data_IF_995688475628
#
_entry.id   IF_995688475628
#
_cell.length_a   1.000
_cell.length_b   1.000
_cell.length_c   1.000
_cell.angle_alpha   90.00
_cell.angle_beta   90.00
_cell.angle_gamma   90.00
#
_symmetry.space_group_name_H-M   'P 1'
#
loop_
_entity.id
_entity.type
_entity.pdbx_description
1 polymer ?
#
# COMPACT_ATOMS: atom_id res chain seq x y z
N UNK A 1 -6.17 6.41 5.98
CA UNK A 1 -6.51 5.66 4.77
C UNK A 1 -5.24 4.91 4.50
N UNK A 2 -5.42 3.55 3.68
CA UNK A 2 -4.43 3.31 2.88
C UNK A 2 -4.50 2.82 1.51
N UNK A 3 -3.47 3.58 0.78
CA UNK A 3 -3.56 3.72 -0.82
C UNK A 3 -4.32 4.99 -0.93
N UNK A 4 -3.68 5.18 -2.13
CA UNK A 4 -4.38 6.42 -3.13
C UNK A 4 -4.89 5.74 -4.21
N UNK A 5 -6.14 6.57 -4.47
CA UNK A 5 -6.66 6.64 -5.77
C UNK A 5 -7.20 7.85 -6.31
N UNK A 6 -7.09 8.16 -7.51
CA UNK A 6 -8.06 9.35 -8.23
C UNK A 6 -9.19 9.22 -8.43
N UNK A 7 -9.95 8.40 -8.11
CA UNK A 7 -11.27 7.88 -7.82
C UNK A 7 -11.72 7.62 -6.28
N UNK A 8 -10.89 8.31 -5.41
CA UNK A 8 -11.15 8.19 -3.97
C UNK A 8 -12.60 9.34 -3.88
N UNK A 9 -12.28 10.60 -4.41
CA UNK A 9 -13.51 11.41 -4.24
C UNK A 9 -15.01 10.99 -4.83
N UNK A 10 -15.12 10.10 -5.66
CA UNK A 10 -16.47 9.24 -5.39
C UNK A 10 -16.96 8.67 -4.28
N UNK A 11 -16.00 8.07 -3.80
CA UNK A 11 -16.61 7.84 -2.38
C UNK A 11 -16.53 8.60 -0.94
N UNK A 12 -16.05 10.11 -1.62
CA UNK A 12 -15.67 11.20 -0.49
C UNK A 12 -17.13 11.48 0.51
N UNK A 13 -18.39 10.86 0.62
CA UNK A 13 -19.53 10.84 1.48
C UNK A 13 -19.23 9.78 2.42
N UNK A 14 -19.18 8.58 2.10
CA UNK A 14 -19.05 7.11 2.64
C UNK A 14 -18.19 7.44 3.58
N UNK A 15 -16.58 7.83 3.38
CA UNK A 15 -15.75 7.81 3.68
C UNK A 15 -15.72 8.88 5.28
N UNK A 16 -16.52 10.07 4.72
CA UNK A 16 -16.79 11.45 5.86
C UNK A 16 -17.71 10.61 6.76
N UNK A 17 -18.83 9.50 6.38
CA UNK A 17 -19.81 9.44 7.56
C UNK A 17 -18.73 8.26 8.10
N UNK A 18 -17.79 7.60 8.00
CA UNK A 18 -16.61 6.72 8.64
C UNK A 18 -16.02 7.95 9.71
N UNK A 19 -15.42 9.33 9.47
CA UNK A 19 -14.69 9.52 10.23
C UNK A 19 -13.99 10.65 9.25
N UNK A 20 -13.47 10.46 7.94
CA UNK A 20 -13.14 11.15 7.25
C UNK A 20 -11.69 10.45 6.90
N UNK A 21 -10.47 11.17 6.70
CA UNK A 21 -9.11 10.47 6.59
C UNK A 21 -8.01 11.47 7.38
N UNK A 22 -7.49 11.00 8.32
CA UNK A 22 -6.46 11.63 8.91
C UNK A 22 -5.65 11.90 8.67
N UNK A 23 -4.89 10.94 7.54
CA UNK A 23 -3.94 10.55 6.72
C UNK A 23 -3.53 9.39 5.20
N UNK A 24 -3.30 9.87 5.00
CA UNK A 24 -2.72 8.59 3.73
C UNK A 24 -2.08 8.18 3.28
N UNK A 25 -1.15 6.84 3.66
CA UNK A 25 -0.18 5.48 3.46
C UNK A 25 -0.46 5.38 1.91
N UNK A 26 0.81 5.70 1.18
CA UNK A 26 1.51 5.30 -0.03
C UNK A 26 1.93 4.56 0.24
N UNK A 27 1.49 2.78 -0.78
CA UNK A 27 2.34 1.87 -0.90
C UNK A 27 3.33 2.01 -1.56
N UNK A 28 3.30 2.82 -2.65
CA UNK A 28 4.52 2.94 -3.97
C UNK A 28 4.31 4.76 -4.66
N UNK A 29 5.08 4.62 -5.20
CA UNK A 29 4.76 6.05 -5.75
C UNK A 29 3.80 6.41 -7.55
N UNK A 30 3.51 4.85 -8.17
CA UNK A 30 2.82 4.95 -8.59
C UNK A 30 1.26 5.03 -8.82
N UNK A 31 0.97 5.58 -6.65
CA UNK A 31 -0.36 5.73 -6.67
C UNK A 31 -0.49 7.49 -6.94
N UNK A 32 0.66 7.93 -7.28
CA UNK A 32 0.44 9.17 -7.51
C UNK A 32 -0.20 9.64 -8.63
N UNK A 33 0.04 8.53 -9.80
CA UNK A 33 -0.50 8.95 -11.27
C UNK A 33 -2.47 8.54 -11.09
N UNK A 34 -2.85 8.48 -10.04
CA UNK A 34 -4.21 8.90 -9.66
C UNK A 34 -4.56 10.36 -9.78
N UNK A 35 -3.56 11.17 -9.55
CA UNK A 35 -3.82 12.62 -9.79
C UNK A 35 -4.54 12.65 -8.26
N UNK A 36 -5.05 14.20 -8.35
CA UNK A 36 -5.22 15.08 -6.81
C UNK A 36 -6.69 14.70 -6.41
N UNK A 37 -6.98 14.89 -5.30
CA UNK A 37 -8.11 14.23 -4.56
C UNK A 37 -8.04 15.80 -3.88
N UNK A 38 -9.86 15.58 -3.27
CA UNK A 38 -10.03 16.77 -2.49
C UNK A 38 -9.83 17.17 -1.30
N UNK A 39 -9.35 15.63 -0.50
CA UNK A 39 -9.17 14.99 0.30
C UNK A 39 -7.81 16.22 0.90
N UNK A 40 -8.23 16.95 2.04
CA UNK A 40 -6.97 17.43 2.56
C UNK A 40 -6.58 16.71 3.91
N UNK A 41 -5.61 16.23 3.58
CA UNK A 41 -5.25 15.20 4.63
C UNK A 41 -3.50 14.84 4.35
N UNK A 42 -2.21 14.97 4.82
CA UNK A 42 -1.26 14.79 4.87
C UNK A 42 -1.07 13.23 4.13
N UNK A 43 -0.35 13.68 3.35
CA UNK A 43 0.78 12.16 2.38
C UNK A 43 1.73 11.30 2.99
N UNK A 44 1.82 10.11 3.07
CA UNK A 44 3.29 9.64 3.53
C UNK A 44 3.98 8.38 2.47
N UNK A 45 4.92 8.59 2.14
CA UNK A 45 5.47 7.34 1.46
C UNK A 45 6.85 7.57 1.99
N UNK A 46 7.57 5.84 1.27
CA UNK A 46 9.00 5.61 2.13
C UNK A 46 9.99 6.59 1.11
N UNK A 47 10.64 7.13 1.58
CA UNK A 47 11.51 8.00 1.46
C UNK A 47 12.19 7.87 -0.23
N UNK A 48 12.69 6.50 -0.41
CA UNK A 48 13.40 6.23 -1.41
C UNK A 48 12.12 6.46 -3.06
N UNK A 49 11.00 6.58 -2.76
CA UNK A 49 10.26 6.65 -3.60
C UNK A 49 9.40 8.33 -3.84
N UNK A 50 9.73 8.83 -2.73
CA UNK A 50 9.22 10.14 -2.55
C UNK A 50 9.21 11.58 -3.63
N UNK A 51 10.80 11.36 -4.22
CA UNK A 51 10.97 12.05 -5.55
C UNK A 51 10.47 11.75 -7.06
N UNK A 52 9.97 10.57 -7.26
CA UNK A 52 9.22 9.71 -7.92
C UNK A 52 7.96 10.35 -7.94
N UNK A 53 7.08 10.41 -6.65
CA UNK A 53 6.07 11.25 -6.71
C UNK A 53 5.60 12.16 -7.51
N UNK A 54 4.44 12.24 -8.31
CA UNK A 54 3.87 13.34 -9.36
C UNK A 54 3.85 14.87 -8.54
N UNK A 55 4.07 15.94 -9.22
CA UNK A 55 3.40 16.90 -8.66
C UNK A 55 2.06 17.08 -8.20
N UNK A 56 1.39 16.39 -8.76
CA UNK A 56 -0.18 16.30 -8.77
C UNK A 56 -0.13 16.27 -7.03
N UNK A 57 0.48 15.31 -6.23
CA UNK A 57 0.54 15.27 -4.62
C UNK A 57 1.35 15.47 -3.81
N UNK A 58 1.61 16.13 -2.74
CA UNK A 58 2.06 16.79 -1.96
C UNK A 58 2.56 15.61 -0.80
N UNK A 59 3.63 15.30 -0.43
CA UNK A 59 3.85 14.42 0.19
C UNK A 59 4.33 15.38 1.24
N UNK A 60 3.67 14.68 2.66
CA UNK A 60 4.28 15.61 3.40
C UNK A 60 5.16 15.12 4.57
N UNK A 61 4.98 13.57 4.80
CA UNK A 61 6.16 12.52 5.44
C UNK A 61 6.79 11.16 4.88
N UNK A 62 7.63 11.00 5.19
CA UNK A 62 8.18 9.99 4.72
C UNK A 62 8.78 9.13 5.89
N UNK A 63 8.59 7.56 5.60
CA UNK A 63 9.21 6.32 6.32
C UNK A 63 10.61 6.06 5.76
N UNK A 64 11.31 5.49 6.47
CA UNK A 64 12.35 5.16 5.80
C UNK A 64 12.50 3.24 6.19
N UNK A 65 12.09 2.99 7.32
CA UNK A 65 12.29 1.63 8.23
C UNK A 65 11.26 0.91 8.50
N UNK A 66 11.18 -0.54 8.65
CA UNK A 66 10.16 -1.04 9.77
C UNK A 66 10.01 -0.26 11.11
N UNK A 67 8.58 -0.03 10.73
CA UNK A 67 8.01 1.08 12.35
C UNK A 67 6.62 0.00 12.47
N UNK A 68 6.13 0.77 13.77
CA UNK A 68 4.52 0.89 14.50
C UNK A 68 4.23 2.27 13.61
N UNK A 69 3.08 2.50 13.48
CA UNK A 69 3.13 3.92 13.36
C UNK A 69 1.52 3.89 14.27
N UNK A 70 0.78 3.10 14.97
CA UNK A 70 0.27 2.85 16.23
C UNK A 70 0.22 1.89 16.51
N UNK A 71 0.04 1.19 17.53
CA UNK A 71 0.10 0.07 18.11
C UNK A 71 -0.55 -1.21 17.64
N UNK A 72 -2.00 -1.47 16.23
CA UNK A 72 -2.38 -2.07 15.57
C UNK A 72 -1.89 -1.68 14.00
N UNK A 73 -1.19 -0.73 13.60
CA UNK A 73 -0.39 -0.52 12.58
C UNK A 73 0.98 -0.06 12.26
N UNK A 74 1.82 -1.34 11.48
CA UNK A 74 2.57 -1.47 11.18
C UNK A 74 2.77 -1.22 9.75
N UNK A 75 3.96 -0.46 9.60
CA UNK A 75 4.41 -0.42 8.23
C UNK A 75 6.02 -0.81 7.77
N UNK A 76 5.67 -1.69 6.71
CA UNK A 76 7.04 -2.95 6.56
C UNK A 76 7.55 -2.47 4.92
N UNK A 77 8.84 -1.77 4.82
CA UNK A 77 8.99 -1.62 3.59
C UNK A 77 10.14 -2.91 2.84
N UNK A 78 9.35 -3.07 1.65
CA UNK A 78 9.42 -4.54 0.94
C UNK A 78 10.10 -4.12 -0.42
N UNK A 79 10.99 -3.49 -0.53
CA UNK A 79 11.81 -3.23 -1.93
C UNK A 79 12.00 -3.72 -2.91
N UNK A 80 11.46 -3.69 -4.24
CA UNK A 80 11.34 -4.84 -4.76
C UNK A 80 10.40 -3.74 -6.50
N UNK A 81 9.16 -3.86 -6.27
CA UNK A 81 8.34 -3.26 -7.85
C UNK A 81 8.47 -2.15 -7.67
N UNK A 82 9.08 -1.06 -6.46
CA UNK A 82 9.81 0.24 -7.10
C UNK A 82 10.79 0.24 -5.48
N UNK A 83 11.97 1.00 -5.69
CA UNK A 83 12.77 1.39 -4.39
C UNK A 83 11.91 1.44 -3.18
N UNK A 84 10.97 2.37 -2.93
CA UNK A 84 10.14 2.40 -1.62
C UNK A 84 9.27 1.60 -1.28
N UNK A 85 8.61 0.75 -2.17
CA UNK A 85 7.62 -0.35 -2.06
C UNK A 85 7.21 -0.82 -0.55
N UNK A 86 6.27 -0.25 -0.28
CA UNK A 86 5.80 -0.72 1.33
C UNK A 86 4.72 -1.33 1.83
N UNK A 87 4.55 -2.24 2.29
CA UNK A 87 3.66 -2.65 2.92
C UNK A 87 3.07 -1.99 4.39
N UNK A 88 1.47 -2.30 4.51
CA UNK A 88 1.10 -2.04 5.71
C UNK A 88 0.33 -3.21 6.36
N UNK A 89 0.49 -3.38 7.50
CA UNK A 89 0.22 -4.44 8.57
C UNK A 89 -0.90 -4.14 9.64
N UNK A 90 -2.02 -3.99 9.27
CA UNK A 90 -2.81 -3.51 10.33
C UNK A 90 -3.56 -5.06 11.41
N UNK A 91 -3.59 -4.48 12.51
CA UNK A 91 -4.34 -5.70 13.43
C UNK A 91 -5.83 -4.98 13.94
N UNK A 92 -6.81 -5.39 13.86
CA UNK A 92 -8.23 -5.22 14.25
C UNK A 92 -8.42 -5.99 15.43
N UNK A 93 -7.69 -6.68 16.37
CA UNK A 93 -7.69 -7.32 17.02
C UNK A 93 -8.60 -8.72 17.08
N UNK A 94 -9.30 -9.28 15.89
CA UNK A 94 -9.71 -10.18 15.45
C UNK A 94 -9.07 -11.12 14.18
N UNK A 95 -8.63 -9.63 13.29
CA UNK A 95 -7.92 -10.20 12.11
C UNK A 95 -6.78 -9.15 12.06
N UNK A 96 -5.64 -9.51 11.16
CA UNK A 96 -4.57 -9.17 10.95
C UNK A 96 -4.33 -9.28 9.38
N UNK A 97 -4.61 -7.84 8.44
CA UNK A 97 -4.96 -7.58 7.56
C UNK A 97 -3.37 -7.41 6.31
N UNK A 98 -2.77 -7.65 5.52
CA UNK A 98 -1.67 -7.05 4.77
C UNK A 98 -2.09 -6.67 3.50
N UNK A 99 -1.86 -5.18 3.64
CA UNK A 99 -2.04 -4.04 2.58
C UNK A 99 -0.69 -4.44 1.63
N UNK A 100 -0.78 -5.18 0.56
CA UNK A 100 0.27 -5.45 -0.20
C UNK A 100 0.61 -4.69 -1.55
N UNK A 101 -0.52 -3.42 -1.91
CA UNK A 101 -0.01 -2.51 -2.78
C UNK A 101 -0.82 -2.99 -4.39
N UNK A 102 0.54 -3.09 -4.82
CA UNK A 102 1.22 -3.19 -6.40
C UNK A 102 2.48 -4.66 -6.52
N UNK A 103 2.73 -4.60 -5.06
CA UNK A 103 3.47 -6.06 -4.40
C UNK A 103 3.18 -7.12 -4.91
N UNK A 104 2.13 -7.42 -4.85
CA UNK A 104 1.62 -8.64 -4.61
C UNK A 104 -0.01 -8.16 -5.55
N UNK A 105 -0.22 -9.43 -6.92
CA UNK A 105 -1.45 -8.79 -7.07
C UNK A 105 -2.36 -10.78 -7.18
N UNK A 106 -3.90 -10.58 -7.23
CA UNK A 106 -4.50 -11.66 -7.30
C UNK A 106 -4.75 -11.93 -8.75
N UNK A 107 -4.00 -13.64 -9.73
CA UNK A 107 -4.78 -12.97 -11.02
C UNK A 107 -4.54 -14.78 -11.48
N UNK A 108 -5.53 -15.31 -11.89
CA UNK A 108 -5.62 -16.95 -12.16
C UNK A 108 -5.85 -18.28 -11.21
N UNK A 109 -6.46 -17.96 -9.90
CA UNK A 109 -6.63 -18.32 -8.83
C UNK A 109 -5.13 -18.48 -8.29
N UNK A 110 -4.04 -17.67 -8.58
CA UNK A 110 -2.81 -17.61 -7.94
C UNK A 110 -2.20 -16.28 -7.67
N UNK A 111 -1.62 -16.00 -6.28
CA UNK A 111 -0.61 -14.77 -5.92
C UNK A 111 0.95 -14.69 -7.21
N UNK A 112 0.60 -13.56 -7.36
CA UNK A 112 1.53 -12.86 -8.64
C UNK A 112 2.54 -11.61 -7.58
N UNK A 113 3.82 -11.54 -8.45
CA UNK A 113 4.48 -10.50 -8.02
C UNK A 113 4.35 -9.34 -9.06
N UNK A 114 4.13 -8.04 -8.83
CA UNK A 114 4.25 -7.14 -10.74
C UNK A 114 5.22 -7.00 -10.44
N UNK A 115 5.81 -7.22 -11.79
CA UNK A 115 7.60 -7.19 -11.77
C UNK A 115 7.59 -6.27 -12.84
N UNK A 116 7.93 -4.65 -12.88
CA UNK A 116 8.28 -3.82 -13.97
C UNK A 116 9.40 -4.11 -14.46
N UNK A 117 9.83 -3.51 -15.65
CA UNK A 117 11.20 -3.48 -16.12
C UNK A 117 12.17 -2.41 -15.44
N UNK A 118 11.52 -1.60 -15.02
CA UNK A 118 12.43 -0.78 -13.66
C UNK A 118 12.37 -1.47 -12.33
N UNK A 119 11.71 -2.36 -11.97
CA UNK A 119 11.64 -3.18 -10.91
C UNK A 119 12.91 -4.10 -10.19
N UNK A 120 13.65 -4.00 -9.40
CA UNK A 120 14.63 -4.89 -8.54
C UNK A 120 14.05 -6.71 -8.16
N UNK A 121 14.49 -7.15 -9.01
CA UNK A 121 14.11 -9.04 -8.95
C UNK A 121 14.62 -9.69 -7.89
N UNK A 122 15.92 -9.27 -6.94
CA UNK A 122 16.35 -9.83 -6.22
C UNK A 122 15.78 -9.17 -5.18
N UNK A 123 15.49 -7.80 -4.94
CA UNK A 123 15.22 -7.67 -3.88
C UNK A 123 13.76 -7.47 -3.42
N UNK A 124 12.98 -7.80 -4.85
CA UNK A 124 11.19 -8.73 -4.87
C UNK A 124 11.26 -9.78 -4.17
N UNK A 125 12.70 -11.09 -4.48
CA UNK A 125 12.74 -12.18 -3.59
C UNK A 125 12.89 -12.06 -2.34
N UNK A 126 13.81 -11.38 -1.94
CA UNK A 126 14.17 -10.99 -0.86
C UNK A 126 12.91 -10.57 0.75
N UNK A 127 12.30 -9.60 -0.58
CA UNK A 127 10.52 -8.86 0.49
C UNK A 127 9.60 -9.99 0.02
N UNK A 128 9.50 -10.65 -1.04
CA UNK A 128 8.59 -12.29 -0.64
C UNK A 128 9.01 -13.23 0.74
N UNK A 129 10.33 -12.89 0.36
CA UNK A 129 10.71 -14.21 1.65
C UNK A 129 10.30 -13.56 3.02
N UNK A 130 10.58 -12.24 3.40
CA UNK A 130 10.30 -11.56 4.51
C UNK A 130 8.72 -11.91 4.44
N UNK A 131 7.47 -11.70 3.53
CA UNK A 131 6.44 -11.60 3.43
C UNK A 131 5.88 -12.97 3.72
N UNK A 132 6.87 -13.89 3.95
CA UNK A 132 6.30 -15.60 4.26
C UNK A 132 6.41 -15.81 5.19
N UNK A 133 7.40 -14.83 6.20
CA UNK A 133 7.18 -15.19 7.03
C UNK A 133 6.61 -14.26 8.50
N UNK A 134 5.76 -13.13 7.93
CA UNK A 134 4.82 -12.64 8.25
C UNK A 134 3.74 -13.46 8.80
N UNK A 135 3.05 -13.08 10.13
CA UNK A 135 1.86 -13.47 10.70
C UNK A 135 0.71 -12.61 9.98
N UNK A 136 -0.32 -13.21 9.27
CA UNK A 136 -1.44 -12.29 9.00
C UNK A 136 -2.63 -12.97 8.49
N UNK A 137 -3.59 -13.16 8.37
CA UNK A 137 -5.11 -13.27 8.07
C UNK A 137 -5.70 -13.28 6.58
N UNK A 138 -5.23 -12.01 5.72
CA UNK A 138 -5.77 -11.89 5.01
C UNK A 138 -5.39 -10.72 3.86
N UNK A 139 -4.73 -11.30 2.73
CA UNK A 139 -4.14 -9.86 1.80
C UNK A 139 -4.78 -9.00 1.39
N UNK A 140 -4.76 -7.62 1.37
CA UNK A 140 -4.64 -6.47 0.66
C UNK A 140 -4.45 -5.46 -0.46
N UNK A 141 -4.75 -6.56 -1.64
CA UNK A 141 -3.88 -5.63 -3.13
C UNK A 141 -5.22 -4.65 -3.43
N UNK A 142 -3.58 -3.71 -3.62
CA UNK A 142 -4.48 -2.09 -4.88
C UNK A 142 -5.20 -2.79 -5.99
N UNK A 143 -4.64 -3.74 -6.93
CA UNK A 143 -4.98 -4.39 -8.01
C UNK A 143 -5.48 -5.42 -8.37
N UNK A 144 -6.76 -5.63 -8.33
CA UNK A 144 -7.14 -7.50 -8.60
C UNK A 144 -7.98 -7.82 -9.76
N UNK A 145 -7.91 -8.50 -10.64
CA UNK A 145 -8.19 -8.42 -12.14
C UNK A 145 -9.54 -9.18 -11.74
N UNK A 146 -9.76 -10.01 -10.71
CA UNK A 146 -11.46 -10.14 -10.47
C UNK A 146 -12.29 -9.98 -9.82
N UNK A 147 -11.72 -8.72 -8.93
CA UNK A 147 -12.40 -8.28 -7.68
C UNK A 147 -11.93 -8.87 -6.66
N UNK A 148 -12.75 -7.63 -5.57
CA UNK A 148 -12.11 -8.59 -4.29
C UNK A 148 -12.42 -9.88 -3.94
N UNK A 149 -11.31 -10.51 -3.87
CA UNK A 149 -11.13 -11.24 -3.27
C UNK A 149 -10.17 -11.38 -1.75
N UNK A 150 -10.73 -11.37 -0.43
CA UNK A 150 -10.30 -11.57 0.92
C UNK A 150 -10.26 -13.47 0.77
N UNK A 151 -9.17 -13.55 0.69
CA UNK A 151 -8.49 -14.61 0.79
C UNK A 151 -8.16 -15.19 1.71
N UNK A 152 -8.67 -16.14 2.93
CA UNK A 152 -8.09 -16.56 4.25
C UNK A 152 -7.34 -18.10 3.60
N UNK A 153 -5.60 -17.40 4.05
CA UNK A 153 -4.83 -18.47 3.94
C UNK A 153 -4.54 -19.35 5.19
#
# INVERSE_FOLDING_TARGET
>A
MIYHSGRIDEAAKDIQELGGVDKVLMNHQHESLGGETNFDAPYYIHEDDKQDVTDTLQVTGTFKERQHLHEDLEVIPVPGHTPGTTLYLWDNGEHRYLFTGDFLCYEGDEWRTVILPSSDREASIKSLELIRDLDFDALVPWVSIEGLSLIHI
#
